data_IF_600811322190
#
_entry.id   IF_600811322190
#
_cell.length_a   1.000
_cell.length_b   1.000
_cell.length_c   1.000
_cell.angle_alpha   90.00
_cell.angle_beta   90.00
_cell.angle_gamma   90.00
#
_symmetry.space_group_name_H-M   'P 1'
#
loop_
_entity.id
_entity.type
_entity.pdbx_description
1 polymer ?
#
# COMPACT_ATOMS: atom_id res chain seq x y z
N UNK A 1 -4.36 8.49 10.05
CA UNK A 1 -4.48 7.48 11.07
C UNK A 1 -6.31 7.74 11.25
N UNK A 2 -6.67 8.07 11.23
CA UNK A 2 -8.39 8.63 10.77
C UNK A 2 -8.89 7.14 9.92
N UNK A 3 -8.12 7.12 8.97
CA UNK A 3 -8.98 5.80 7.96
C UNK A 3 -8.43 4.48 8.77
N UNK A 4 -7.61 4.40 9.87
CA UNK A 4 -7.14 2.97 9.86
C UNK A 4 -8.38 2.46 11.09
N UNK A 5 -8.84 3.57 11.68
CA UNK A 5 -10.47 3.52 12.64
C UNK A 5 -11.52 3.41 11.57
N UNK A 6 -11.95 4.15 10.82
CA UNK A 6 -12.81 4.34 9.85
C UNK A 6 -13.59 3.68 8.81
N UNK A 7 -12.12 2.85 8.02
CA UNK A 7 -12.76 2.31 6.78
C UNK A 7 -12.31 0.58 7.36
N UNK A 8 -12.40 -0.08 6.78
CA UNK A 8 -12.16 -2.08 6.42
C UNK A 8 -10.65 -1.37 5.77
N UNK A 9 -9.85 -2.40 6.74
CA UNK A 9 -8.24 -2.38 6.05
C UNK A 9 -8.25 -2.59 4.57
N UNK A 10 -8.64 -3.48 3.88
CA UNK A 10 -8.77 -4.07 2.43
C UNK A 10 -9.31 -3.03 1.62
N UNK A 11 -9.98 -1.80 2.31
CA UNK A 11 -10.08 -0.93 1.03
C UNK A 11 -8.99 0.30 1.23
N UNK A 12 -7.91 -0.03 1.86
CA UNK A 12 -6.72 1.05 2.14
C UNK A 12 -5.58 1.08 0.99
N UNK A 13 -5.56 1.62 0.34
CA UNK A 13 -3.95 1.74 -0.27
C UNK A 13 -3.24 3.03 -0.17
N UNK A 14 -1.95 2.34 0.54
CA UNK A 14 -0.95 3.50 1.32
C UNK A 14 -0.63 4.38 -0.13
N UNK A 15 0.20 3.71 -1.00
CA UNK A 15 1.11 4.17 -2.24
C UNK A 15 0.13 3.48 -3.59
N UNK A 16 0.22 4.30 -4.66
CA UNK A 16 -0.10 4.54 -5.92
C UNK A 16 0.46 5.39 -6.68
N UNK A 17 0.26 5.24 -8.23
CA UNK A 17 0.86 5.43 -9.46
C UNK A 17 0.88 6.71 -10.03
N UNK A 18 0.27 8.09 -9.28
CA UNK A 18 -0.23 9.03 -9.56
C UNK A 18 0.96 10.28 -9.79
N UNK A 19 1.76 9.96 -11.03
CA UNK A 19 3.29 10.25 -11.59
C UNK A 19 3.49 9.65 -13.03
N UNK A 20 3.41 10.41 -13.29
CA UNK A 20 4.22 10.09 -15.19
C UNK A 20 5.94 10.05 -14.89
N UNK A 21 6.59 10.44 -13.90
CA UNK A 21 7.71 10.55 -13.89
C UNK A 21 8.52 8.96 -12.99
N UNK A 22 9.31 8.43 -13.38
CA UNK A 22 9.63 7.28 -12.68
C UNK A 22 10.72 7.20 -11.85
N UNK A 23 11.29 8.16 -11.54
CA UNK A 23 12.01 8.71 -10.11
C UNK A 23 11.07 9.42 -9.37
N UNK A 24 10.40 9.94 -9.94
CA UNK A 24 9.11 10.26 -8.55
C UNK A 24 8.41 9.83 -8.11
N UNK A 25 8.10 7.98 -9.02
CA UNK A 25 7.59 6.95 -7.95
C UNK A 25 8.39 6.29 -7.03
N UNK A 26 9.45 6.49 -7.41
CA UNK A 26 10.68 5.91 -6.33
C UNK A 26 10.57 6.81 -5.41
N UNK A 27 11.04 7.78 -5.47
CA UNK A 27 10.59 8.76 -3.90
C UNK A 27 9.44 8.72 -3.16
N UNK A 28 8.62 8.84 -3.85
CA UNK A 28 7.52 8.43 -3.16
C UNK A 28 6.31 7.60 -2.73
N UNK A 29 7.51 6.64 -3.23
CA UNK A 29 6.83 5.24 -2.32
C UNK A 29 7.74 4.91 -1.26
N UNK A 30 9.35 6.01 -0.89
CA UNK A 30 10.06 6.00 0.25
C UNK A 30 8.99 6.95 1.09
N UNK A 31 8.66 7.83 0.64
CA UNK A 31 7.41 8.51 1.49
C UNK A 31 6.33 8.12 2.21
N UNK A 32 5.86 7.21 1.63
CA UNK A 32 4.73 6.38 1.61
C UNK A 32 4.72 5.51 2.61
N UNK A 33 6.55 4.89 3.10
CA UNK A 33 6.71 3.99 3.59
C UNK A 33 7.16 3.98 4.89
N UNK A 34 8.16 5.45 4.95
CA UNK A 34 7.96 5.81 6.30
C UNK A 34 7.16 6.87 6.78
N UNK A 35 6.09 7.37 6.42
CA UNK A 35 4.60 7.85 7.13
C UNK A 35 3.91 6.90 7.64
N UNK A 36 3.74 5.33 7.18
CA UNK A 36 3.03 4.81 7.19
C UNK A 36 3.19 3.77 8.41
N UNK A 37 4.87 3.43 8.20
CA UNK A 37 5.32 3.01 9.54
C UNK A 37 5.32 4.06 10.98
N UNK A 38 5.32 5.50 10.85
CA UNK A 38 5.41 6.38 11.82
C UNK A 38 3.67 6.07 12.32
N UNK A 39 2.64 6.04 11.44
CA UNK A 39 1.54 6.19 11.70
C UNK A 39 1.25 4.52 12.73
N UNK A 40 1.34 3.72 11.79
CA UNK A 40 1.33 2.15 12.30
C UNK A 40 2.40 2.29 13.82
N UNK A 41 3.85 2.77 14.04
CA UNK A 41 4.03 2.62 15.69
C UNK A 41 3.17 3.57 16.30
N UNK A 42 2.46 4.31 16.09
CA UNK A 42 2.04 5.28 17.12
C UNK A 42 0.58 4.31 17.28
N UNK A 43 -0.07 3.50 16.69
CA UNK A 43 -0.95 2.68 17.00
C UNK A 43 -0.55 1.72 17.90
N UNK A 44 0.69 1.41 17.97
CA UNK A 44 1.07 0.00 18.41
C UNK A 44 1.91 1.06 20.01
N UNK A 45 2.19 1.84 20.46
CA UNK A 45 2.39 3.10 20.94
C UNK A 45 1.38 3.46 21.86
N UNK A 46 0.03 3.47 21.49
CA UNK A 46 -1.30 3.57 21.75
C UNK A 46 -2.23 2.25 22.36
N UNK A 47 -1.50 1.22 22.27
CA UNK A 47 -2.38 0.13 22.30
C UNK A 47 -3.23 -0.36 21.55
N UNK A 48 -3.79 0.60 20.12
CA UNK A 48 -4.69 0.27 19.29
C UNK A 48 -4.27 -1.12 18.49
N UNK A 49 -2.92 -1.18 18.28
CA UNK A 49 -2.66 -2.54 17.82
C UNK A 49 -1.74 -2.79 18.33
N UNK A 50 -1.13 -4.28 18.64
CA UNK A 50 -0.13 -5.30 18.25
C UNK A 50 0.80 -4.77 16.99
N UNK A 51 1.98 -5.17 17.35
CA UNK A 51 3.06 -5.06 16.60
C UNK A 51 3.14 -6.47 15.20
N UNK A 52 2.17 -7.29 15.59
CA UNK A 52 1.84 -8.17 14.33
C UNK A 52 1.31 -7.62 13.68
N UNK A 53 -0.47 -6.94 14.01
CA UNK A 53 -0.96 -6.65 13.50
C UNK A 53 -0.57 -5.36 12.83
N UNK A 54 0.44 -4.34 12.94
CA UNK A 54 0.71 -3.14 12.55
C UNK A 54 1.28 -3.67 10.81
N UNK A 55 2.08 -4.77 11.43
CA UNK A 55 3.25 -5.44 10.36
C UNK A 55 1.80 -6.13 9.29
N UNK A 56 1.15 -6.54 9.16
CA UNK A 56 0.16 -7.30 8.66
C UNK A 56 -0.59 -6.19 7.51
N UNK A 57 -1.17 -5.04 8.49
CA UNK A 57 -1.79 -4.35 7.96
C UNK A 57 -0.64 -3.39 6.77
N UNK A 58 0.46 -3.01 7.58
CA UNK A 58 1.56 -2.47 6.32
C UNK A 58 1.96 -3.13 5.06
N UNK A 59 1.95 -4.84 5.17
CA UNK A 59 1.40 -5.63 3.80
C UNK A 59 0.76 -5.40 2.98
N UNK A 60 -0.92 -4.68 3.31
CA UNK A 60 -1.51 -5.06 2.94
C UNK A 60 -2.28 -3.99 2.15
N UNK A 61 -1.96 -2.64 2.65
CA UNK A 61 -1.93 -1.24 2.37
C UNK A 61 -0.80 -1.17 1.24
N UNK A 62 0.25 -1.82 1.16
CA UNK A 62 1.37 -1.57 0.08
C UNK A 62 1.56 -2.32 -0.53
N UNK A 63 0.55 -3.55 -0.76
CA UNK A 63 0.98 -4.21 -2.00
C UNK A 63 -0.47 -5.22 -1.66
N UNK A 64 -0.94 -5.76 -0.97
CA UNK A 64 -1.82 -7.43 -0.86
C UNK A 64 -3.45 -6.82 -1.48
N UNK A 65 -3.81 -5.59 -0.62
CA UNK A 65 -5.19 -5.11 -1.25
C UNK A 65 -5.14 -4.23 -2.94
N UNK A 66 -4.22 -3.77 -2.94
CA UNK A 66 -3.83 -3.88 -4.79
C UNK A 66 -3.87 -4.91 -5.88
N UNK A 67 -3.23 -6.11 -5.40
CA UNK A 67 -2.99 -6.90 -6.18
C UNK A 67 -4.66 -7.78 -6.08
N UNK A 68 -5.01 -7.73 -4.59
CA UNK A 68 -6.67 -8.26 -5.04
C UNK A 68 -7.54 -7.30 -5.72
N UNK A 69 -7.57 -5.71 -5.39
CA UNK A 69 -8.68 -5.08 -6.36
C UNK A 69 -8.33 -5.27 -7.74
N UNK A 70 -7.12 -5.06 -8.53
CA UNK A 70 -6.48 -4.81 -9.72
C UNK A 70 -6.48 -6.15 -10.55
N UNK A 71 -6.77 -6.44 -11.62
CA UNK A 71 -6.80 -7.26 -12.63
C UNK A 71 -4.82 -7.58 -13.15
N UNK A 72 -4.18 -7.28 -12.31
CA UNK A 72 -2.53 -7.32 -12.73
C UNK A 72 -2.01 -8.38 -12.93
N UNK A 73 -2.43 -9.64 -12.94
CA UNK A 73 -1.81 -10.54 -14.10
C UNK A 73 -2.41 -10.98 -15.47
N UNK A 74 -4.00 -10.09 -15.85
CA UNK A 74 -4.11 -10.17 -16.99
C UNK A 74 -3.61 -8.82 -18.03
N UNK A 75 -3.44 -8.02 -17.00
CA UNK A 75 -2.34 -6.37 -18.01
C UNK A 75 -1.35 -7.35 -18.04
N UNK A 76 -0.60 -7.87 -17.00
CA UNK A 76 1.22 -8.52 -17.78
C UNK A 76 0.87 -9.74 -18.76
N UNK A 77 -0.18 -10.11 -19.25
CA UNK A 77 -0.65 -11.44 -19.97
C UNK A 77 -0.73 -10.38 -21.02
N UNK A 78 -1.79 -9.63 -21.20
CA UNK A 78 -1.69 -8.29 -22.67
C UNK A 78 -0.20 -7.98 -22.99
N UNK A 79 0.23 -7.29 -21.78
CA UNK A 79 1.71 -6.40 -22.53
C UNK A 79 2.61 -7.73 -22.92
N UNK A 80 2.90 -8.75 -22.89
CA UNK A 80 4.03 -9.39 -23.11
C UNK A 80 3.15 -10.31 -24.44
N UNK A 81 1.75 -10.28 -24.57
CA UNK A 81 1.58 -10.40 -25.55
C UNK A 81 1.41 -9.31 -27.25
N UNK A 82 1.87 -8.08 -26.42
CA UNK A 82 1.48 -7.11 -27.05
C UNK A 82 2.94 -6.50 -27.88
N UNK A 83 3.88 -6.74 -27.43
CA UNK A 83 5.58 -6.70 -28.35
C UNK A 83 5.90 -7.51 -29.00
N UNK A 84 5.24 -7.67 -30.13
CA UNK A 84 5.17 -8.34 -31.13
C UNK A 84 5.64 -7.18 -32.73
#
# INVERSE_FOLDING_TARGET
RSFIHAVPSNKLFAFGGDTFWPGAALAYSIQARKWLARALVAEVAEGYLTEAQAISLAGKMMRENQLACFDVEGVRGRLKNATV
#
